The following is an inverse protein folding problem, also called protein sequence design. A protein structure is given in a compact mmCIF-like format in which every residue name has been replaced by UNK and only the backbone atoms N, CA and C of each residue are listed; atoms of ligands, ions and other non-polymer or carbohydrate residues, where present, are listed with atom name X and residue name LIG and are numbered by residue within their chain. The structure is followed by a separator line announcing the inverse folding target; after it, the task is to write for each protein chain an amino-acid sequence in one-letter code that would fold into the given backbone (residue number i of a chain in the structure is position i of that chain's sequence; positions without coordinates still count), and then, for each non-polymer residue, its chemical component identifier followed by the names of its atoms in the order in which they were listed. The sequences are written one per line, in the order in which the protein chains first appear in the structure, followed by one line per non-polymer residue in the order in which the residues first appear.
data_IF_187118077936
#
_entry.id   IF_187118077936
#
_cell.length_a   1.000
_cell.length_b   1.000
_cell.length_c   1.000
_cell.angle_alpha   90.00
_cell.angle_beta   90.00
_cell.angle_gamma   90.00
#
_symmetry.space_group_name_H-M   'P 1'
#
loop_
_entity.id
_entity.type
_entity.pdbx_description
1 polymer ?
#
# COMPACT_ATOMS: atom_id res chain seq x y z
N UNK A 1 -0.23 -45.70 -59.00
CA UNK A 1 0.68 -44.18 -58.42
C UNK A 1 -0.04 -44.22 -57.49
N UNK A 2 0.91 -43.83 -56.07
CA UNK A 2 -0.18 -44.17 -54.33
C UNK A 2 -0.43 -42.86 -54.51
N UNK A 3 -1.70 -42.31 -54.10
CA UNK A 3 -1.57 -40.97 -53.57
C UNK A 3 -1.56 -41.50 -51.81
N UNK A 4 -0.75 -40.41 -51.11
CA UNK A 4 -0.67 -40.79 -49.47
C UNK A 4 -1.57 -39.61 -48.85
N UNK A 5 -2.72 -39.81 -48.75
CA UNK A 5 -3.52 -38.91 -48.08
C UNK A 5 -3.08 -39.09 -46.42
N UNK A 6 -1.97 -38.16 -45.92
CA UNK A 6 -1.85 -37.67 -44.66
C UNK A 6 -2.93 -37.55 -43.74
N UNK A 7 -3.78 -37.93 -42.79
CA UNK A 7 -4.39 -37.66 -41.37
C UNK A 7 -3.62 -37.35 -40.65
N UNK A 8 -3.73 -35.79 -40.18
CA UNK A 8 -3.15 -34.82 -39.12
C UNK A 8 -4.02 -35.52 -37.89
N UNK A 9 -3.39 -35.92 -36.83
CA UNK A 9 -4.09 -36.41 -35.21
C UNK A 9 -4.29 -34.97 -34.53
N UNK A 10 -5.43 -34.94 -33.90
CA UNK A 10 -5.66 -33.54 -33.60
C UNK A 10 -4.76 -33.31 -31.98
N UNK A 11 -3.60 -34.25 -31.79
CA UNK A 11 -2.76 -33.87 -30.63
C UNK A 11 -1.58 -33.08 -31.56
N UNK A 12 -1.04 -33.55 -33.15
CA UNK A 12 -0.37 -32.57 -33.31
C UNK A 12 -0.74 -31.14 -33.86
N UNK A 13 -1.98 -31.14 -33.53
CA UNK A 13 -2.68 -29.79 -34.18
C UNK A 13 -1.87 -28.99 -32.86
N UNK A 14 -2.40 -28.91 -31.38
CA UNK A 14 -2.34 -28.73 -30.59
C UNK A 14 -0.76 -28.33 -30.17
N UNK A 15 0.03 -29.23 -30.47
CA UNK A 15 1.75 -29.04 -30.17
C UNK A 15 1.95 -27.96 -30.95
N UNK A 16 1.88 -28.34 -32.55
CA UNK A 16 2.26 -27.02 -34.04
C UNK A 16 1.47 -25.81 -33.48
N UNK A 17 0.37 -25.58 -33.56
CA UNK A 17 -0.31 -24.40 -33.46
C UNK A 17 -0.32 -23.88 -31.74
N UNK A 18 -0.86 -24.88 -31.11
CA UNK A 18 -1.17 -24.22 -29.60
C UNK A 18 -0.26 -23.62 -28.50
N UNK A 19 1.48 -24.47 -28.28
CA UNK A 19 1.93 -24.19 -28.21
C UNK A 19 3.02 -22.81 -28.53
N UNK A 20 3.13 -22.49 -29.63
CA UNK A 20 3.23 -20.88 -29.96
C UNK A 20 2.68 -20.14 -30.18
N UNK A 21 1.21 -19.85 -30.03
CA UNK A 21 0.23 -19.01 -29.96
C UNK A 21 0.31 -18.47 -28.20
N UNK A 22 0.44 -19.77 -27.25
CA UNK A 22 0.62 -19.76 -25.90
C UNK A 22 1.90 -18.91 -25.43
N UNK A 23 3.42 -19.40 -26.41
CA UNK A 23 4.51 -18.82 -26.21
C UNK A 23 4.45 -17.21 -26.27
N UNK A 24 3.63 -17.16 -27.75
CA UNK A 24 4.09 -15.92 -28.81
C UNK A 24 2.82 -15.15 -27.14
N UNK A 25 2.10 -15.57 -26.03
CA UNK A 25 1.29 -14.80 -25.62
C UNK A 25 2.14 -14.32 -24.37
N UNK A 26 2.54 -15.20 -23.75
CA UNK A 26 3.42 -15.15 -22.60
C UNK A 26 4.57 -14.20 -22.65
N UNK A 27 5.11 -14.30 -23.94
CA UNK A 27 6.31 -13.40 -24.49
C UNK A 27 5.65 -12.16 -24.34
N UNK A 28 4.63 -11.61 -24.72
CA UNK A 28 3.85 -10.08 -24.76
C UNK A 28 3.41 -9.83 -24.12
N UNK A 29 2.84 -10.77 -22.83
CA UNK A 29 2.80 -10.44 -21.43
C UNK A 29 3.65 -10.26 -20.92
N UNK A 30 4.93 -10.95 -20.85
CA UNK A 30 6.51 -10.58 -20.54
C UNK A 30 7.13 -9.37 -20.92
N UNK A 31 6.73 -9.23 -22.20
CA UNK A 31 7.25 -7.42 -22.64
C UNK A 31 6.20 -6.36 -22.19
N UNK A 32 4.97 -6.35 -22.12
CA UNK A 32 4.40 -5.49 -21.66
C UNK A 32 4.39 -4.98 -19.64
N UNK A 33 5.13 -6.34 -19.47
CA UNK A 33 5.69 -6.06 -17.94
C UNK A 33 6.73 -5.02 -17.59
N UNK A 34 7.83 -5.71 -19.00
CA UNK A 34 9.28 -5.03 -18.85
C UNK A 34 9.42 -3.99 -19.38
N UNK A 35 8.38 -3.75 -20.55
CA UNK A 35 8.41 -2.08 -20.97
C UNK A 35 8.23 -1.02 -20.08
N UNK A 36 7.31 -1.04 -19.04
CA UNK A 36 6.70 0.09 -18.23
C UNK A 36 7.95 0.21 -17.10
N UNK A 37 8.57 -0.68 -16.68
CA UNK A 37 10.64 -0.36 -16.37
C UNK A 37 11.30 0.54 -17.48
N UNK A 38 11.31 -0.29 -18.46
CA UNK A 38 12.38 0.66 -19.45
C UNK A 38 12.10 2.47 -19.97
N UNK A 39 10.49 2.70 -19.89
CA UNK A 39 10.74 3.71 -20.13
C UNK A 39 10.78 4.96 -19.17
N UNK A 40 10.50 4.44 -17.74
CA UNK A 40 11.30 5.24 -16.50
C UNK A 40 12.64 5.49 -16.90
N UNK A 41 13.62 4.49 -17.29
CA UNK A 41 15.23 4.81 -17.62
C UNK A 41 15.74 5.12 -18.75
N UNK A 42 14.44 6.17 -19.70
CA UNK A 42 14.84 7.37 -20.75
C UNK A 42 15.40 8.33 -20.50
N UNK A 43 14.87 8.70 -19.46
CA UNK A 43 14.51 10.55 -18.93
C UNK A 43 15.35 10.79 -18.27
N UNK A 44 16.85 9.94 -17.65
CA UNK A 44 18.05 10.36 -17.53
C UNK A 44 19.20 10.33 -18.54
N UNK A 45 19.09 11.24 -19.32
CA UNK A 45 20.66 11.56 -19.53
C UNK A 45 21.43 12.73 -19.39
N UNK A 46 22.81 12.77 -18.70
CA UNK A 46 22.88 14.03 -18.65
C UNK A 46 23.91 14.60 -19.46
N UNK A 47 23.39 16.02 -19.88
CA UNK A 47 23.87 16.95 -20.86
C UNK A 47 24.62 17.92 -20.48
N UNK A 48 26.20 17.48 -20.55
CA UNK A 48 27.19 18.97 -19.39
C UNK A 48 27.58 19.33 -21.10
N UNK A 49 27.64 20.57 -21.16
CA UNK A 49 28.07 21.53 -22.22
C UNK A 49 28.03 23.04 -21.83
N UNK A 50 29.45 23.55 -21.52
CA UNK A 50 29.80 24.91 -21.38
C UNK A 50 29.37 25.32 -22.41
N UNK A 51 28.62 27.17 -22.87
CA UNK A 51 29.44 28.27 -21.73
C UNK A 51 28.31 29.50 -22.53
N UNK A 52 28.69 30.59 -21.86
CA UNK A 52 29.49 31.46 -21.49
C UNK A 52 29.02 32.70 -20.40
N UNK A 53 29.79 33.15 -19.43
CA UNK A 53 29.40 34.01 -18.18
C UNK A 53 28.58 35.31 -18.32
N UNK A 54 27.74 35.37 -18.35
CA UNK A 54 26.70 36.69 -17.87
C UNK A 54 26.55 36.66 -16.25
N UNK A 55 26.84 38.21 -15.80
CA UNK A 55 26.90 38.36 -14.71
C UNK A 55 25.34 38.43 -13.89
N UNK A 56 25.46 38.42 -12.71
CA UNK A 56 23.95 38.27 -11.86
C UNK A 56 23.32 39.23 -12.00
N UNK A 57 22.27 39.48 -12.36
CA UNK A 57 20.93 39.96 -12.22
C UNK A 57 19.98 39.38 -10.31
N UNK A 58 19.91 40.38 -9.86
CA UNK A 58 18.98 39.78 -8.55
C UNK A 58 17.77 39.63 -9.28
N UNK A 59 17.39 38.62 -8.56
CA UNK A 59 16.32 37.62 -8.52
C UNK A 59 15.05 38.51 -7.62
N UNK A 60 13.78 38.52 -8.14
CA UNK A 60 13.03 39.05 -7.70
C UNK A 60 12.13 38.06 -6.62
N UNK A 61 11.82 38.49 -5.11
CA UNK A 61 12.21 37.61 -4.19
C UNK A 61 10.98 36.52 -3.89
N UNK A 62 11.17 35.58 -3.42
CA UNK A 62 10.14 34.68 -3.31
C UNK A 62 9.17 35.01 -2.89
N UNK A 63 7.80 34.97 -4.07
CA UNK A 63 6.72 34.82 -3.51
C UNK A 63 6.64 33.39 -3.05
N UNK A 64 6.09 33.50 -1.47
CA UNK A 64 5.94 32.14 -0.67
C UNK A 64 4.49 31.33 -1.73
N UNK A 65 4.86 30.27 -1.91
CA UNK A 65 4.05 29.52 -2.42
C UNK A 65 2.54 29.28 -1.26
N UNK A 66 1.84 29.86 -2.03
CA UNK A 66 0.45 30.66 -1.48
C UNK A 66 0.07 28.61 -0.76
N UNK A 67 0.29 28.49 0.60
CA UNK A 67 0.47 27.59 1.03
C UNK A 67 -1.46 26.98 1.21
N UNK A 68 -1.65 25.60 0.56
CA UNK A 68 -2.88 25.00 0.30
C UNK A 68 -3.65 25.57 1.88
N UNK A 69 -5.13 25.91 2.40
CA UNK A 69 -5.50 26.02 3.65
C UNK A 69 -5.63 24.84 4.19
N UNK A 70 -5.66 25.04 5.20
CA UNK A 70 -5.56 23.99 6.48
C UNK A 70 -7.67 23.07 6.41
N UNK A 71 -7.50 21.88 5.73
CA UNK A 71 -8.60 21.16 6.02
C UNK A 71 -9.49 21.52 7.05
N UNK A 72 -10.87 22.02 6.59
CA UNK A 72 -11.69 22.69 7.55
C UNK A 72 -12.89 21.14 8.00
N UNK A 73 -13.08 21.12 9.76
CA UNK A 73 -13.49 19.59 10.20
C UNK A 73 -14.78 18.98 9.00
N UNK A 74 -15.38 19.56 8.39
CA UNK A 74 -16.39 19.36 7.39
C UNK A 74 -16.03 18.54 6.55
N UNK A 75 -14.83 18.87 5.95
CA UNK A 75 -13.92 18.39 4.91
C UNK A 75 -13.63 16.91 5.28
N UNK A 76 -12.67 16.80 6.34
CA UNK A 76 -12.13 15.85 7.55
C UNK A 76 -13.28 14.68 7.32
N UNK A 77 -14.51 15.12 7.81
CA UNK A 77 -15.47 14.09 7.99
C UNK A 77 -16.33 13.65 7.08
N UNK A 78 -16.61 14.18 5.62
CA UNK A 78 -16.31 13.81 4.52
C UNK A 78 -15.37 12.90 3.92
N UNK A 79 -14.52 12.96 4.12
CA UNK A 79 -13.01 12.00 3.85
C UNK A 79 -13.12 10.95 4.46
N UNK A 80 -13.69 10.88 5.87
CA UNK A 80 -13.68 9.30 6.12
C UNK A 80 -14.77 8.75 6.20
N UNK A 81 -15.86 9.55 5.84
CA UNK A 81 -17.40 8.94 5.55
C UNK A 81 -16.97 7.96 4.21
N UNK A 82 -16.50 8.77 2.93
CA UNK A 82 -15.88 8.09 2.29
C UNK A 82 -15.50 6.85 2.07
N UNK A 83 -14.51 6.92 2.91
CA UNK A 83 -13.50 5.53 3.08
C UNK A 83 -14.23 4.71 3.95
N UNK A 84 -15.08 4.66 4.53
CA UNK A 84 -15.88 3.99 5.24
C UNK A 84 -17.15 3.50 4.31
N UNK A 85 -17.59 4.21 3.42
CA UNK A 85 -18.76 3.39 2.62
C UNK A 85 -18.58 2.75 1.90
N UNK A 86 -19.58 1.13 2.48
CA UNK A 86 -19.32 0.08 1.76
C UNK A 86 -18.94 0.19 0.27
N UNK A 87 -17.82 -0.47 -0.35
CA UNK A 87 -17.69 -0.68 -1.91
C UNK A 87 -18.12 -1.76 -2.35
N UNK A 88 -18.97 -2.71 -1.81
CA UNK A 88 -19.82 -4.20 -2.14
C UNK A 88 -18.29 -5.08 -3.10
N UNK A 89 -17.81 -4.60 -2.12
CA UNK A 89 -16.47 -5.63 -2.69
C UNK A 89 -15.81 -5.13 -3.78
N UNK A 90 -15.81 -3.77 -4.19
CA UNK A 90 -15.44 -3.15 -5.53
C UNK A 90 -13.56 -2.48 -5.10
N UNK A 91 -13.14 -2.10 -5.53
CA UNK A 91 -11.78 -1.55 -5.63
C UNK A 91 -12.26 0.15 -5.99
N UNK A 92 -11.71 0.94 -4.95
CA UNK A 92 -12.20 1.91 -5.67
C UNK A 92 -10.73 2.77 -5.53
N UNK A 93 -10.56 3.42 -6.71
CA UNK A 93 -9.89 5.01 -7.35
C UNK A 93 -10.29 5.60 -6.66
N UNK A 94 -10.07 6.93 -5.78
CA UNK A 94 -10.17 8.49 -5.73
C UNK A 94 -8.98 9.35 -5.12
N UNK A 95 -9.02 10.12 -5.82
CA UNK A 95 -8.45 11.51 -5.17
C UNK A 95 -9.38 12.16 -3.77
N UNK A 96 -9.07 11.85 -2.72
CA UNK A 96 -9.72 12.66 -1.43
C UNK A 96 -9.00 13.39 -0.67
N UNK A 97 -9.18 15.09 -0.99
CA UNK A 97 -8.58 16.14 -0.38
C UNK A 97 -7.20 15.65 -1.54
N UNK A 98 -5.54 16.03 -0.40
CA UNK A 98 -4.60 16.03 -1.51
C UNK A 98 -3.91 14.70 -1.42
N UNK A 99 -4.77 13.06 -1.33
CA UNK A 99 -4.12 12.29 -1.55
C UNK A 99 -5.22 11.13 -2.43
N UNK A 100 -4.49 10.55 -3.38
CA UNK A 100 -4.87 9.64 -4.37
C UNK A 100 -4.88 8.01 -2.93
N UNK A 101 -5.87 7.66 -3.40
CA UNK A 101 -6.50 6.56 -2.50
C UNK A 101 -6.77 5.47 -3.38
N UNK A 102 -6.42 4.26 -2.66
CA UNK A 102 -7.35 3.38 -3.56
C UNK A 102 -7.42 2.17 -2.55
N UNK A 103 -8.62 2.13 -2.23
CA UNK A 103 -9.73 1.54 -0.87
C UNK A 103 -10.35 0.79 -1.23
N UNK A 104 -10.82 0.01 -0.04
CA UNK A 104 -12.41 -1.38 -0.35
C UNK A 104 -12.92 -1.05 1.46
N UNK A 105 -13.87 -1.21 1.19
CA UNK A 105 -14.48 -0.95 2.26
C UNK A 105 -15.80 -2.22 2.22
N UNK A 106 -15.92 -2.93 3.78
CA UNK A 106 -17.07 -3.62 3.73
C UNK A 106 -17.87 -3.81 5.32
N UNK A 107 -19.10 -4.00 5.32
CA UNK A 107 -19.06 -4.35 6.45
C UNK A 107 -19.07 -5.92 6.94
N UNK A 108 -18.90 -6.34 8.02
CA UNK A 108 -18.17 -7.64 8.52
C UNK A 108 -18.99 -8.11 9.97
N UNK A 109 -19.46 -9.09 10.02
CA UNK A 109 -19.92 -9.97 10.79
C UNK A 109 -19.39 -10.99 11.19
N UNK A 110 -19.85 -11.65 12.36
CA UNK A 110 -19.19 -12.86 13.15
C UNK A 110 -19.06 -13.99 12.09
N UNK A 111 -18.92 -13.92 10.65
CA UNK A 111 -18.85 -15.05 9.83
C UNK A 111 -17.59 -14.36 9.53
N UNK A 112 -16.98 -13.70 9.87
CA UNK A 112 -16.05 -12.74 9.22
C UNK A 112 -15.69 -12.52 7.88
N UNK A 113 -14.66 -12.42 6.78
CA UNK A 113 -14.99 -11.61 5.84
C UNK A 113 -13.10 -11.46 5.01
N UNK A 114 -13.27 -11.16 4.09
CA UNK A 114 -12.07 -10.56 3.29
C UNK A 114 -12.07 -9.48 2.51
N UNK A 115 -11.20 -8.49 2.40
CA UNK A 115 -11.06 -7.49 1.96
C UNK A 115 -9.63 -7.68 0.78
N UNK A 116 -10.04 -7.27 -0.13
CA UNK A 116 -8.96 -7.20 -1.14
C UNK A 116 -8.56 -6.17 -2.23
N UNK A 117 -7.60 -5.60 -3.11
CA UNK A 117 -6.96 -4.43 -3.84
C UNK A 117 -7.05 -5.75 -4.59
N UNK A 118 -7.64 -5.70 -5.58
CA UNK A 118 -7.03 -6.97 -6.29
C UNK A 118 -5.86 -7.02 -7.32
N UNK A 119 -5.57 -5.63 -7.70
CA UNK A 119 -4.52 -5.69 -8.85
C UNK A 119 -3.95 -5.10 -8.08
N UNK A 120 -3.49 -4.96 -6.72
CA UNK A 120 -2.21 -4.32 -5.72
C UNK A 120 -1.59 -5.47 -5.00
N UNK A 121 -2.84 -6.83 -5.18
CA UNK A 121 -2.16 -7.50 -4.37
C UNK A 121 -1.65 -7.52 -2.73
N UNK A 122 -2.90 -6.57 -2.33
CA UNK A 122 -3.44 -5.93 -0.88
C UNK A 122 -4.42 -7.15 -0.43
N UNK A 123 -4.43 -7.80 0.62
CA UNK A 123 -5.53 -7.91 1.18
C UNK A 123 -5.70 -7.83 2.47
N UNK A 124 -7.12 -7.94 3.40
CA UNK A 124 -7.89 -7.84 4.59
C UNK A 124 -8.18 -9.18 4.97
N UNK A 125 -7.84 -10.17 5.66
CA UNK A 125 -8.18 -11.15 6.40
C UNK A 125 -8.92 -11.34 7.45
N UNK A 126 -10.57 -11.34 7.76
CA UNK A 126 -11.10 -10.97 9.37
C UNK A 126 -11.73 -12.83 9.44
N UNK A 127 -10.71 -13.68 10.30
CA UNK A 127 -11.20 -14.93 10.40
C UNK A 127 -12.99 -14.90 11.33
N UNK A 128 -13.76 -15.85 10.91
CA UNK A 128 -14.86 -16.17 11.34
C UNK A 128 -14.55 -16.13 13.21
N UNK A 129 -15.31 -15.29 13.81
CA UNK A 129 -15.40 -15.55 15.02
C UNK A 129 -14.63 -13.74 15.91
N UNK A 130 -14.00 -13.55 14.74
CA UNK A 130 -13.30 -12.19 14.99
C UNK A 130 -14.59 -10.99 15.54
N UNK A 131 -15.65 -11.06 14.63
CA UNK A 131 -16.14 -10.15 15.15
C UNK A 131 -17.20 -10.83 16.11
N UNK A 132 -17.59 -10.00 17.33
CA UNK A 132 -18.91 -11.14 18.31
C UNK A 132 -20.29 -10.95 17.25
N UNK A 133 -20.83 -12.06 17.93
CA UNK A 133 -22.69 -12.32 17.64
C UNK A 133 -23.41 -11.01 17.50
N UNK A 134 -24.68 -11.17 16.67
CA UNK A 134 -25.31 -9.80 16.61
C UNK A 134 -24.34 -8.69 16.69
N UNK A 135 -23.32 -8.37 15.94
CA UNK A 135 -22.34 -7.07 16.12
C UNK A 135 -22.16 -7.06 14.60
N UNK A 136 -21.76 -5.97 14.06
CA UNK A 136 -21.16 -5.85 12.55
C UNK A 136 -20.40 -4.47 12.58
N UNK A 137 -19.26 -4.87 12.02
CA UNK A 137 -17.79 -3.84 12.00
C UNK A 137 -18.05 -3.46 10.64
N UNK A 138 -17.82 -2.24 10.10
CA UNK A 138 -17.20 -1.78 9.38
C UNK A 138 -16.02 -1.69 8.70
N UNK A 139 -15.17 -2.19 7.95
CA UNK A 139 -13.52 -2.48 7.83
C UNK A 139 -13.48 -2.07 6.55
N UNK A 140 -12.27 -0.97 6.24
CA UNK A 140 -11.62 -0.66 5.49
C UNK A 140 -10.39 -0.61 5.07
N UNK A 141 -9.41 -1.44 4.09
CA UNK A 141 -8.79 -1.42 2.96
C UNK A 141 -7.86 -0.21 2.60
N UNK A 142 -7.04 0.14 2.71
CA UNK A 142 -6.46 1.71 2.11
C UNK A 142 -4.97 1.21 1.43
N UNK A 143 -4.51 1.42 0.44
CA UNK A 143 -3.12 1.59 -0.28
C UNK A 143 -3.51 3.56 -0.28
N UNK A 144 -2.20 4.11 0.31
CA UNK A 144 -1.84 5.39 -0.36
C UNK A 144 -0.90 5.42 -1.12
N UNK A 145 -0.99 5.93 -2.13
CA UNK A 145 -0.28 6.38 -3.50
C UNK A 145 0.50 7.70 -2.77
N UNK A 146 0.73 8.47 -2.22
CA UNK A 146 1.59 9.39 -1.54
C UNK A 146 2.52 8.91 -0.67
N UNK A 147 4.22 9.67 -1.46
CA UNK A 147 5.07 9.64 -0.81
C UNK A 147 5.49 9.87 0.25
N UNK A 148 4.51 11.20 0.41
CA UNK A 148 4.90 11.84 1.53
C UNK A 148 4.42 11.03 3.09
N UNK A 149 3.75 10.07 3.08
CA UNK A 149 3.05 9.04 3.86
C UNK A 149 4.02 8.27 4.34
N UNK A 150 5.47 8.35 3.55
CA UNK A 150 6.53 7.12 4.09
C UNK A 150 7.35 7.99 4.99
N UNK A 151 7.78 7.22 6.18
CA UNK A 151 9.00 8.04 6.81
C UNK A 151 10.25 8.45 5.75
N UNK A 152 10.77 9.51 6.28
CA UNK A 152 12.48 10.10 6.16
C UNK A 152 12.85 8.88 6.02
N UNK A 153 13.58 8.72 5.68
CA UNK A 153 14.52 7.32 4.97
C UNK A 153 15.90 8.16 4.82
N UNK A 154 16.38 7.88 5.68
CA UNK A 154 18.10 7.70 5.37
C UNK A 154 18.88 7.43 4.09
N UNK A 155 19.80 7.51 3.41
CA UNK A 155 20.66 7.05 2.65
C UNK A 155 20.84 5.65 2.50
N UNK A 156 20.85 5.33 3.49
CA UNK A 156 20.89 3.95 3.47
C UNK A 156 19.27 2.51 3.84
N UNK A 157 18.88 3.64 3.69
CA UNK A 157 17.07 3.24 3.60
C UNK A 157 16.41 2.98 2.28
N UNK A 158 15.64 2.32 1.83
CA UNK A 158 14.89 1.93 0.71
C UNK A 158 13.26 1.77 0.89
N UNK A 159 12.74 2.48 1.22
CA UNK A 159 10.98 1.81 1.02
C UNK A 159 10.74 0.88 0.07
N UNK A 160 10.50 -0.16 0.51
CA UNK A 160 10.42 -2.21 -0.16
C UNK A 160 9.13 -2.16 -0.27
N UNK A 161 8.10 -1.66 -0.11
CA UNK A 161 6.58 -1.93 -0.05
C UNK A 161 5.78 -0.32 -0.04
N UNK A 162 4.37 -0.68 -0.66
CA UNK A 162 3.55 0.39 -0.60
C UNK A 162 2.96 1.00 1.35
N UNK A 163 2.53 2.30 1.30
CA UNK A 163 1.82 2.76 2.67
C UNK A 163 0.49 1.55 2.25
N UNK A 164 0.58 0.76 3.68
CA UNK A 164 -1.17 -0.01 3.31
C UNK A 164 -1.79 0.79 4.89
N UNK A 165 -2.96 0.98 4.52
CA UNK A 165 -3.93 1.55 6.06
C UNK A 165 -4.60 0.63 5.76
N UNK A 166 -4.99 0.25 7.35
CA UNK A 166 -6.20 -0.39 7.67
C UNK A 166 -7.22 -0.10 8.99
N UNK A 167 -8.26 0.01 9.11
CA UNK A 167 -9.18 0.77 9.75
C UNK A 167 -11.00 0.29 9.59
N UNK A 168 -11.90 0.48 10.78
CA UNK A 168 -11.83 1.46 11.52
C UNK A 168 -10.98 1.37 12.50
N UNK A 169 -10.51 2.72 13.53
CA UNK A 169 -10.06 2.67 14.50
C UNK A 169 -11.26 2.03 15.72
N UNK A 170 -11.31 1.60 16.82
CA UNK A 170 -11.84 1.17 17.77
C UNK A 170 -13.29 -0.18 17.72
N UNK A 171 -12.75 -0.62 16.54
CA UNK A 171 -12.90 -2.25 15.96
C UNK A 171 -12.27 -3.11 16.71
N UNK A 172 -12.61 -3.83 18.05
CA UNK A 172 -11.85 -4.63 18.37
C UNK A 172 -12.15 -6.24 18.19
N UNK A 173 -11.64 -6.89 17.64
CA UNK A 173 -11.38 -8.03 17.16
C UNK A 173 -11.33 -9.25 18.47
N UNK A 174 -12.14 -10.28 18.92
CA UNK A 174 -11.77 -11.03 19.17
C UNK A 174 -10.40 -11.62 18.87
N UNK A 175 -9.88 -12.03 17.74
CA UNK A 175 -8.91 -12.87 17.23
C UNK A 175 -8.13 -11.97 15.89
N UNK A 176 -7.56 -12.40 16.23
CA UNK A 176 -6.79 -11.28 15.15
C UNK A 176 -6.54 -11.35 14.05
N UNK A 177 -6.92 -10.29 13.12
CA UNK A 177 -7.15 -10.36 11.34
C UNK A 177 -5.51 -10.30 11.00
N UNK A 178 -5.71 -10.91 9.54
CA UNK A 178 -4.14 -10.99 8.63
C UNK A 178 -4.18 -9.96 7.62
N UNK A 179 -3.27 -8.77 7.65
CA UNK A 179 -3.06 -7.98 6.12
C UNK A 179 -1.89 -8.51 6.07
N UNK A 180 -1.97 -8.97 4.45
CA UNK A 180 -1.25 -9.55 3.42
C UNK A 180 -0.77 -8.31 2.60
N UNK A 181 0.36 -8.06 1.86
CA UNK A 181 0.92 -7.32 1.25
C UNK A 181 2.09 -7.70 0.56
N UNK A 182 2.51 -6.79 -0.87
CA UNK A 182 3.66 -7.51 -1.52
C UNK A 182 4.86 -6.93 -1.14
N UNK A 183 5.71 -7.09 -1.46
CA UNK A 183 7.01 -5.75 -1.38
C UNK A 183 8.46 -6.50 -2.04
N UNK A 184 9.28 -5.79 -2.64
CA UNK A 184 10.17 -5.77 -3.46
C UNK A 184 11.82 -5.78 -2.22
N UNK A 185 11.70 -6.34 -1.32
CA UNK A 185 12.68 -7.03 -0.46
C UNK A 185 13.94 -7.70 -0.74
N UNK A 186 15.19 -7.45 -1.27
CA UNK A 186 16.20 -8.34 -1.75
C UNK A 186 16.41 -8.91 -0.74
N UNK A 187 16.47 -8.84 0.09
CA UNK A 187 16.59 -9.69 1.55
C UNK A 187 15.37 -9.34 2.73
N UNK A 188 14.51 -10.56 2.65
CA UNK A 188 12.83 -10.47 3.31
C UNK A 188 13.75 -10.22 5.27
N UNK A 189 14.84 -11.14 5.01
CA UNK A 189 15.13 -11.15 6.58
C UNK A 189 15.75 -10.07 7.26
N UNK A 190 16.25 -9.05 6.38
CA UNK A 190 16.72 -7.92 7.11
C UNK A 190 15.50 -6.62 6.94
N UNK A 191 14.24 -7.32 5.89
CA UNK A 191 13.51 -5.56 5.81
C UNK A 191 12.60 -5.71 7.41
N UNK A 192 12.25 -4.69 7.93
CA UNK A 192 11.56 -3.95 8.90
C UNK A 192 10.60 -3.77 8.66
N UNK A 193 9.44 -4.25 9.52
CA UNK A 193 8.06 -3.36 9.55
C UNK A 193 7.75 -2.63 10.19
N UNK A 194 7.03 -1.01 9.83
CA UNK A 194 6.60 0.03 10.36
C UNK A 194 5.78 0.01 10.55
N UNK A 195 4.85 0.53 11.64
CA UNK A 195 3.42 0.99 11.74
C UNK A 195 3.44 2.65 12.39
N UNK A 196 2.43 3.62 11.91
CA UNK A 196 2.28 4.82 12.44
C UNK A 196 0.74 4.32 13.22
N UNK A 197 -0.02 5.19 14.33
CA UNK A 197 -0.83 4.81 15.31
C UNK A 197 -1.49 6.73 14.30
N UNK A 198 -1.40 7.69 13.94
CA UNK A 198 -1.52 8.63 13.61
C UNK A 198 -2.39 8.73 12.57
N UNK A 199 -3.33 10.01 11.97
CA UNK A 199 -4.18 9.66 11.15
C UNK A 199 -3.80 9.86 9.46
N UNK A 200 -4.62 9.30 9.28
CA UNK A 200 -4.21 9.07 7.39
C UNK A 200 -4.06 10.90 6.93
N UNK A 201 -5.17 11.76 7.22
CA UNK A 201 -4.78 13.36 6.99
C UNK A 201 -3.41 13.95 8.21
N UNK A 202 -3.18 13.42 9.04
CA UNK A 202 -1.94 13.35 9.70
C UNK A 202 -0.59 12.89 9.66
N UNK A 203 0.19 13.52 9.65
CA UNK A 203 1.72 13.64 9.52
C UNK A 203 1.94 12.09 10.50
N UNK A 204 2.83 11.23 9.57
CA UNK A 204 3.24 10.10 10.29
C UNK A 204 4.27 9.79 11.35
N UNK A 205 3.76 9.26 12.57
CA UNK A 205 5.21 8.86 13.36
C UNK A 205 5.18 7.56 13.14
N UNK A 206 6.54 7.00 12.73
CA UNK A 206 6.33 5.78 12.06
C UNK A 206 7.35 4.83 13.21
N UNK A 207 6.90 4.09 13.81
CA UNK A 207 7.70 2.91 14.33
C UNK A 207 7.90 1.47 14.20
N UNK A 208 9.14 1.32 14.23
CA UNK A 208 9.20 -0.30 14.03
C UNK A 208 8.59 -1.78 14.70
N UNK A 209 8.02 -2.64 14.42
CA UNK A 209 7.22 -3.70 14.56
C UNK A 209 7.36 -5.00 14.60
N UNK A 210 7.79 -5.26 15.72
CA UNK A 210 8.71 -6.69 16.01
C UNK A 210 10.41 -6.54 15.26
N UNK A 211 10.69 -8.06 15.20
CA UNK A 211 12.22 -7.81 14.97
C UNK A 211 12.31 -7.87 13.08
N UNK A 212 13.27 -7.64 12.44
CA UNK A 212 13.76 -7.73 10.92
C UNK A 212 13.22 -8.98 10.83
N UNK A 213 12.67 -8.84 9.94
CA UNK A 213 12.23 -10.23 9.20
C UNK A 213 10.62 -11.07 9.81
N UNK A 214 10.58 -10.55 10.75
CA UNK A 214 9.31 -11.36 11.27
C UNK A 214 8.24 -11.33 11.05
N UNK A 215 7.91 -10.67 9.96
CA UNK A 215 6.72 -10.47 9.64
C UNK A 215 6.86 -10.92 7.82
N UNK A 216 8.25 -10.53 7.61
CA UNK A 216 8.08 -11.02 5.75
C UNK A 216 8.65 -12.82 5.52
N UNK A 217 7.75 -12.67 3.88
CA UNK A 217 8.17 -13.38 3.58
C UNK A 217 9.01 -13.53 2.20
N UNK A 218 9.66 -14.24 1.37
CA UNK A 218 9.80 -14.09 0.00
C UNK A 218 9.32 -12.98 -0.30
N UNK A 219 8.37 -12.46 -0.98
CA UNK A 219 7.43 -11.51 -1.62
C UNK A 219 6.49 -11.03 -1.01
N UNK A 220 6.04 -11.31 0.78
CA UNK A 220 4.72 -10.99 0.89
C UNK A 220 4.91 -10.36 2.66
N UNK A 221 4.57 -9.56 2.82
CA UNK A 221 4.45 -9.38 4.31
C UNK A 221 3.24 -9.70 4.85
N UNK A 222 3.16 -10.00 6.36
CA UNK A 222 1.57 -10.80 6.85
C UNK A 222 2.02 -10.26 8.37
N UNK A 223 0.79 -9.39 8.56
CA UNK A 223 0.98 -9.14 9.91
C UNK A 223 -0.11 -8.98 10.52
N UNK A 224 -0.33 -9.76 11.70
CA UNK A 224 -1.47 -10.14 12.53
C UNK A 224 -2.10 -8.48 13.22
N UNK A 225 -3.09 -8.75 13.37
CA UNK A 225 -3.69 -7.18 13.83
C UNK A 225 -4.79 -8.14 15.06
N UNK A 226 -4.50 -7.89 16.11
CA UNK A 226 -5.58 -8.51 17.09
C UNK A 226 -6.64 -7.26 17.76
N UNK A 227 -6.06 -5.91 17.52
CA UNK A 227 -7.11 -4.60 17.44
C UNK A 227 -6.16 -3.85 16.25
N UNK A 228 -6.89 -3.00 15.96
CA UNK A 228 -6.47 -1.59 15.59
C UNK A 228 -6.02 -1.17 16.54
N UNK A 229 -5.31 -1.12 17.21
CA UNK A 229 -4.15 -0.48 18.18
C UNK A 229 -3.31 -1.24 18.54
N UNK A 230 -2.26 -0.72 18.71
CA UNK A 230 -0.47 -1.32 18.71
C UNK A 230 -0.88 -1.31 20.22
N UNK A 231 -0.65 -2.77 20.79
CA UNK A 231 -0.69 -2.26 22.59
C UNK A 231 0.57 -1.23 23.17
N UNK A 232 -0.31 -0.60 24.18
CA UNK A 232 0.60 0.49 25.01
C UNK A 232 0.94 -0.58 25.98
N UNK A 233 2.74 -1.53 25.28
CA UNK A 233 3.23 -2.10 26.44
C UNK A 233 3.99 -0.95 27.06
N UNK A 234 3.68 0.55 28.22
CA UNK A 234 4.25 0.96 28.84
C UNK A 234 3.76 1.99 29.02
N UNK A 235 2.95 2.48 30.12
CA UNK A 235 2.13 3.33 30.06
C UNK A 235 3.37 4.32 31.29
N UNK A 236 3.60 5.02 29.85
CA UNK A 236 4.33 6.76 30.45
C UNK A 236 3.28 7.53 30.66
N UNK A 237 2.58 8.23 31.83
CA UNK A 237 1.34 9.11 32.11
C UNK A 237 1.76 10.25 31.37
N UNK A 238 0.57 10.52 30.46
CA UNK A 238 0.08 11.23 30.08
C UNK A 238 0.05 12.78 30.63
N UNK A 239 0.24 13.93 30.36
CA UNK A 239 0.14 15.11 31.17
C UNK A 239 -1.66 15.34 30.90
N UNK A 240 -2.12 15.90 32.14
CA UNK A 240 -3.53 16.16 32.41
C UNK A 240 -3.85 17.82 31.11
N UNK A 241 -4.31 17.32 30.27
CA UNK A 241 -4.68 18.17 29.04
C UNK A 241 -5.06 17.55 27.88
N UNK A 242 -4.52 16.52 27.42
CA UNK A 242 -5.04 15.61 26.08
C UNK A 242 -6.20 16.03 25.95
N UNK A 243 -6.74 16.25 24.46
CA UNK A 243 -7.65 16.10 24.14
C UNK A 243 -8.97 15.58 24.12
N UNK A 244 -10.39 15.04 24.44
CA UNK A 244 -11.07 13.97 24.67
C UNK A 244 -11.11 12.71 24.15
N UNK A 245 -10.93 11.57 24.76
CA UNK A 245 -10.36 9.62 24.24
C UNK A 245 -11.69 9.17 23.56
N UNK A 246 -12.52 10.31 23.30
CA UNK A 246 -13.74 9.57 22.60
C UNK A 246 -13.20 10.13 20.68
N UNK A 247 -12.46 11.17 20.38
CA UNK A 247 -11.78 11.40 19.10
C UNK A 247 -10.44 10.77 18.70
N UNK A 248 -9.56 10.42 19.86
CA UNK A 248 -8.74 9.64 19.55
C UNK A 248 -8.77 8.14 18.99
N UNK A 249 -10.40 7.90 18.66
CA UNK A 249 -10.50 6.45 18.92
C UNK A 249 -10.74 5.91 16.98
N UNK A 250 -10.83 6.77 16.42
CA UNK A 250 -11.32 6.67 14.70
C UNK A 250 -10.38 7.26 13.41
N UNK A 251 -9.17 6.00 13.01
CA UNK A 251 -8.56 6.10 12.20
C UNK A 251 -8.03 4.71 11.74
N UNK A 252 -7.59 5.09 10.32
CA UNK A 252 -6.51 3.71 9.70
C UNK A 252 -5.30 4.20 10.46
N UNK A 253 -5.01 2.37 11.10
CA UNK A 253 -3.29 2.09 10.80
C UNK A 253 -2.64 2.10 10.22
N UNK A 254 -1.48 3.48 9.37
CA UNK A 254 -0.83 2.80 8.56
C UNK A 254 0.47 1.66 8.67
N UNK A 255 0.82 0.79 8.00
CA UNK A 255 2.30 -0.08 7.55
C UNK A 255 2.46 -0.23 5.99
N UNK A 256 3.84 -0.02 6.76
CA UNK A 256 4.96 -0.03 5.37
C UNK A 256 5.67 -1.29 5.77
N UNK A 257 7.26 -1.37 4.73
CA UNK A 257 8.25 -2.11 5.14
C UNK A 257 9.65 -1.04 4.52
N UNK A 258 10.29 -0.85 5.41
CA UNK A 258 11.79 -0.82 5.17
C UNK A 258 12.87 -1.75 5.06
N UNK A 259 13.64 -1.31 4.37
CA UNK A 259 14.66 -2.17 4.10
C UNK A 259 16.09 -1.33 4.25
N UNK A 260 17.28 -1.75 4.91
CA UNK A 260 18.67 -0.88 4.96
C UNK A 260 19.12 -1.68 3.60
N UNK A 261 19.37 -0.56 2.63
CA UNK A 261 20.81 -0.45 1.94
C UNK A 261 21.70 -0.81 2.41
N UNK A 262 22.42 -2.29 2.38
CA UNK A 262 24.26 -1.90 2.21
C UNK A 262 25.15 -1.33 1.87
N UNK A 263 25.50 -0.34 2.25
CA UNK A 263 27.16 -0.03 1.53
C UNK A 263 27.94 -0.88 1.31
N UNK A 264 27.49 -1.17 -0.45
CA UNK A 264 28.42 -2.54 -1.40
C UNK A 264 30.41 -1.62 -0.92
#
# INVERSE_FOLDING_TARGET
MCSHESSIQPAQFLLVVGVPVASAFLLLQCLRWHCPRRLLGACWKPDSQEEPVAHPTPLPEDEPSRGCPPATLPEMAAFYQELHTPTQGQTVIRQLMHKLLVFSAREVDHRGGCLMLQDMGISLLIPPGAVAVGRQERVSLILVWHLLDAPSLSRAQGLVSPVVACGPHGASFLKPCTLTFKHCAQEPSHARTYSSNTTLLDAKVWRPLGRPGAHTSRDECRIHLSHFRLGERGREQLPAGSPSPHLARKVPLPFLLLQEKRSQ
#
